data_IF_761549354943
#
_entry.id   IF_761549354943
#
_cell.length_a   1.000
_cell.length_b   1.000
_cell.length_c   1.000
_cell.angle_alpha   90.00
_cell.angle_beta   90.00
_cell.angle_gamma   90.00
#
_symmetry.space_group_name_H-M   'P 1'
#
loop_
_entity.id
_entity.type
_entity.pdbx_description
1 polymer ?
#
# COMPACT_ATOMS: atom_id res chain seq x y z
N UNK A 1 4.32 17.03 -24.96
CA UNK A 1 3.22 16.27 -25.44
C UNK A 1 3.65 14.88 -25.58
N UNK A 2 4.32 14.55 -26.35
CA UNK A 2 4.51 12.58 -26.26
C UNK A 2 4.62 12.06 -24.87
N UNK A 3 5.66 12.85 -24.28
CA UNK A 3 5.74 11.67 -22.91
C UNK A 3 4.60 11.47 -22.21
N UNK A 4 3.94 12.44 -21.39
CA UNK A 4 2.38 12.36 -20.75
C UNK A 4 1.76 11.18 -21.70
N UNK A 5 1.28 11.61 -23.21
CA UNK A 5 0.75 10.31 -23.54
C UNK A 5 0.53 9.01 -23.26
N UNK A 6 2.39 8.57 -23.90
CA UNK A 6 3.13 6.97 -23.37
C UNK A 6 3.04 7.04 -21.69
N UNK A 7 2.93 7.33 -20.54
CA UNK A 7 2.88 7.24 -19.57
C UNK A 7 1.99 7.27 -19.23
N UNK A 8 0.41 7.22 -19.65
CA UNK A 8 -0.89 7.42 -19.43
C UNK A 8 -0.97 5.70 -19.97
N UNK A 9 -0.49 5.44 -21.31
CA UNK A 9 -0.73 4.14 -21.67
C UNK A 9 -0.53 3.18 -20.92
N UNK A 10 1.05 3.03 -20.36
CA UNK A 10 1.40 2.36 -19.40
C UNK A 10 0.68 2.20 -18.41
N UNK A 11 0.03 3.02 -17.77
CA UNK A 11 -0.45 3.04 -16.44
C UNK A 11 -2.17 2.43 -16.79
N UNK A 12 -2.71 2.76 -17.91
CA UNK A 12 -3.62 2.18 -18.49
C UNK A 12 -3.61 0.37 -18.60
N UNK A 13 -2.35 0.59 -19.08
CA UNK A 13 -1.95 -1.23 -19.79
C UNK A 13 -1.60 -1.81 -18.40
N UNK A 14 -1.47 -1.56 -17.31
CA UNK A 14 -0.59 -2.20 -15.99
C UNK A 14 -2.21 -2.00 -14.83
N UNK A 15 -3.41 -1.01 -14.92
CA UNK A 15 -4.82 -1.36 -14.67
C UNK A 15 -5.45 -2.51 -14.96
N UNK A 16 -4.99 -2.72 -16.43
CA UNK A 16 -5.62 -4.01 -17.21
C UNK A 16 -5.73 -4.96 -16.77
N UNK A 17 -4.65 -4.97 -15.81
CA UNK A 17 -4.68 -6.47 -15.40
C UNK A 17 -5.09 -6.40 -13.65
N UNK A 18 -6.06 -6.62 -13.11
CA UNK A 18 -6.31 -6.68 -11.34
C UNK A 18 -5.85 -6.95 -10.75
N UNK A 19 -5.50 -8.36 -11.44
CA UNK A 19 -4.61 -9.49 -10.19
C UNK A 19 -3.35 -8.62 -9.84
N UNK A 20 -2.88 -8.40 -10.70
CA UNK A 20 -1.11 -8.16 -10.96
C UNK A 20 -1.13 -6.82 -9.87
N UNK A 21 -2.04 -5.98 -10.50
CA UNK A 21 -2.40 -4.32 -9.73
C UNK A 21 -2.83 -5.13 -8.19
N UNK A 22 -3.35 -5.69 -7.83
CA UNK A 22 -3.64 -6.04 -6.46
C UNK A 22 -1.95 -6.30 -5.68
N UNK A 23 -1.68 -7.95 -6.24
CA UNK A 23 -0.53 -8.18 -5.46
C UNK A 23 0.51 -7.08 -5.29
N UNK A 24 0.65 -6.23 -6.17
CA UNK A 24 1.58 -5.22 -5.96
C UNK A 24 1.41 -4.29 -5.13
N UNK A 25 -0.42 -3.59 -5.30
CA UNK A 25 -0.95 -3.12 -3.90
C UNK A 25 -0.29 -3.93 -2.50
N UNK A 26 -0.62 -4.95 -2.40
CA UNK A 26 -0.66 -6.04 -1.43
C UNK A 26 0.62 -5.85 -0.72
N UNK A 27 1.66 -6.21 -1.55
CA UNK A 27 3.18 -6.20 -1.33
C UNK A 27 3.44 -5.05 -1.00
N UNK A 28 3.47 -3.46 -1.53
CA UNK A 28 3.95 -1.96 -1.23
C UNK A 28 2.81 -2.00 -0.07
N UNK A 29 2.20 -2.59 0.39
CA UNK A 29 1.48 -1.92 2.29
C UNK A 29 2.31 -2.93 3.23
N UNK A 30 2.65 -4.25 2.60
CA UNK A 30 2.98 -5.10 3.46
C UNK A 30 4.52 -4.80 3.66
N UNK A 31 5.29 -4.38 2.70
CA UNK A 31 6.14 -3.52 2.58
C UNK A 31 6.62 -1.94 3.72
N UNK A 32 5.78 -1.27 3.44
CA UNK A 32 5.59 0.19 4.40
C UNK A 32 5.13 -0.90 5.96
N UNK A 33 3.97 -1.46 6.44
CA UNK A 33 4.26 -1.58 7.37
C UNK A 33 5.12 -2.32 8.27
N UNK A 34 6.09 -3.28 7.66
CA UNK A 34 7.46 -3.80 7.88
C UNK A 34 8.36 -2.43 8.21
N UNK A 35 8.16 -1.96 7.64
CA UNK A 35 9.16 -0.52 7.87
C UNK A 35 9.11 0.34 8.84
N UNK A 36 7.73 0.71 9.43
CA UNK A 36 6.86 0.80 10.72
C UNK A 36 7.22 0.09 12.13
N UNK A 37 7.30 -0.87 11.34
CA UNK A 37 7.09 -2.13 13.08
C UNK A 37 8.96 -2.23 13.40
N UNK A 38 9.68 -1.88 12.29
CA UNK A 38 10.65 -2.18 12.26
C UNK A 38 11.43 -0.78 13.07
N UNK A 39 10.90 0.00 12.50
CA UNK A 39 11.34 1.65 13.00
C UNK A 39 10.99 1.52 14.24
N UNK A 40 9.74 1.25 15.42
CA UNK A 40 9.05 1.82 16.22
C UNK A 40 8.05 2.44 16.04
N UNK A 41 7.67 2.56 14.95
CA UNK A 41 6.68 4.04 14.72
C UNK A 41 5.11 3.04 14.64
N UNK A 42 4.46 3.35 15.28
CA UNK A 42 2.80 2.88 15.49
C UNK A 42 2.49 4.02 14.38
N UNK A 43 1.11 3.11 14.34
CA UNK A 43 0.23 3.33 12.58
C UNK A 43 -1.32 3.67 12.87
N UNK A 44 -2.18 4.40 12.68
CA UNK A 44 -3.39 4.84 12.61
C UNK A 44 -4.39 3.83 11.84
N UNK A 45 -5.14 2.78 12.31
CA UNK A 45 -5.75 2.22 11.03
C UNK A 45 -7.68 2.40 11.48
N UNK A 46 -8.00 2.86 10.40
CA UNK A 46 -9.67 3.14 10.80
C UNK A 46 -10.36 1.48 10.98
N UNK A 47 -11.28 1.37 12.21
CA UNK A 47 -11.45 -0.05 12.91
C UNK A 47 -12.78 0.87 13.37
N UNK A 48 -13.85 0.13 12.75
CA UNK A 48 -15.20 0.01 13.93
C UNK A 48 -15.69 1.38 13.72
N UNK A 49 -15.25 2.23 12.73
CA UNK A 49 -15.86 3.60 12.40
C UNK A 49 -15.27 4.79 13.60
N UNK A 50 -14.01 4.00 14.02
CA UNK A 50 -12.76 5.18 14.49
C UNK A 50 -11.45 4.84 14.54
N UNK A 51 -11.11 6.02 14.39
CA UNK A 51 -9.20 5.88 14.69
C UNK A 51 -8.59 4.81 15.62
N UNK A 52 -7.94 3.98 15.62
CA UNK A 52 -7.08 3.57 16.31
C UNK A 52 -5.64 3.54 16.35
N UNK A 53 -5.04 3.74 17.06
CA UNK A 53 -3.25 3.71 17.20
C UNK A 53 -2.90 2.24 17.66
N UNK A 54 -2.57 1.57 16.84
CA UNK A 54 -1.86 0.09 16.37
C UNK A 54 -0.01 0.63 17.15
N UNK A 55 0.32 -0.36 17.79
CA UNK A 55 1.44 -0.30 18.53
C UNK A 55 2.34 -0.71 17.75
N UNK A 56 3.90 -0.78 17.31
CA UNK A 56 4.57 -1.39 16.80
C UNK A 56 4.71 -3.01 16.40
N UNK A 57 4.75 -3.46 18.13
CA UNK A 57 4.72 -4.20 18.10
C UNK A 57 3.37 -5.49 17.43
N UNK A 58 2.19 -4.70 17.96
CA UNK A 58 1.32 -5.10 16.57
C UNK A 58 0.32 -4.92 15.75
N UNK A 59 1.40 -4.74 14.66
CA UNK A 59 1.12 -4.33 13.46
C UNK A 59 1.24 -5.78 12.94
N UNK A 60 0.17 -6.13 11.92
CA UNK A 60 0.00 -7.38 11.31
C UNK A 60 0.72 -7.45 9.83
N UNK A 61 1.69 -8.16 9.74
CA UNK A 61 2.70 -8.41 8.57
C UNK A 61 2.24 -9.32 7.60
N UNK A 62 0.82 -10.31 7.80
CA UNK A 62 0.36 -11.05 6.98
C UNK A 62 0.55 -10.74 5.67
#
# INVERSE_FOLDING_TARGET
MAARKAHKDKITEAFSNPEKITKALVQGVRDALLKHKRAGNSIVVWRNGKSVLIKPEEIPID
#
